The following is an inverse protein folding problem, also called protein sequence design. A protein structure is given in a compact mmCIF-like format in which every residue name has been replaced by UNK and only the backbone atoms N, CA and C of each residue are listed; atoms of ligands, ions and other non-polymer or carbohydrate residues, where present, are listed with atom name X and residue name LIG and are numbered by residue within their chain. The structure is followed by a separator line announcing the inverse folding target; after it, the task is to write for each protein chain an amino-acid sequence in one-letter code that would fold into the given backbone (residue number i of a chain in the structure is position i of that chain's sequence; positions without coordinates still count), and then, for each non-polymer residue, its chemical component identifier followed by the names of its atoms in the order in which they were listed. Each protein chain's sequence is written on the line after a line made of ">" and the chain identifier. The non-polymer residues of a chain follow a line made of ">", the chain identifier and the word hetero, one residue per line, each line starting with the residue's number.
data_IF_074231218398
#
_entry.id   IF_074231218398
#
_cell.length_a   1.000
_cell.length_b   1.000
_cell.length_c   1.000
_cell.angle_alpha   90.00
_cell.angle_beta   90.00
_cell.angle_gamma   90.00
#
_symmetry.space_group_name_H-M   'P 1'
#
loop_
_entity.id
_entity.type
_entity.pdbx_description
1 polymer ?
#
# COMPACT_ATOMS: atom_id res chain seq x y z
N UNK A 1 8.88 5.03 -15.58
CA UNK A 1 8.24 3.84 -14.62
C UNK A 1 9.69 2.77 -13.65
N UNK A 2 9.72 3.09 -12.90
CA UNK A 2 10.75 2.12 -12.27
C UNK A 2 10.03 0.74 -12.01
N UNK A 3 10.21 -0.73 -12.30
CA UNK A 3 9.56 -1.84 -12.14
C UNK A 3 10.34 -2.64 -11.17
N UNK A 4 9.44 -2.40 -9.89
CA UNK A 4 10.33 -3.12 -8.88
C UNK A 4 9.96 -4.96 -8.54
N UNK A 5 11.14 -5.63 -8.02
CA UNK A 5 10.26 -7.39 -7.77
C UNK A 5 9.32 -6.75 -5.99
N UNK A 6 8.92 -7.88 -6.23
CA UNK A 6 8.36 -8.08 -4.65
C UNK A 6 8.94 -7.62 -3.33
N UNK A 7 10.02 -8.44 -3.03
CA UNK A 7 10.73 -7.19 -2.38
C UNK A 7 11.14 -6.16 -1.89
N UNK A 8 11.42 -5.74 -3.18
CA UNK A 8 12.00 -4.08 -3.35
C UNK A 8 10.96 -3.15 -2.97
N UNK A 9 9.39 -3.58 -3.74
CA UNK A 9 8.04 -2.66 -3.45
C UNK A 9 7.98 -2.93 -1.99
N UNK A 10 8.67 -4.10 -1.13
CA UNK A 10 8.03 -4.12 0.18
C UNK A 10 9.42 -3.03 0.90
N UNK A 11 10.14 -3.59 0.85
CA UNK A 11 11.09 -2.06 1.09
C UNK A 11 10.76 -1.01 1.24
N UNK A 12 10.10 -0.77 0.12
CA UNK A 12 9.79 0.53 -0.27
C UNK A 12 8.43 1.37 0.43
N UNK A 13 7.11 0.35 0.72
CA UNK A 13 5.92 0.59 1.39
C UNK A 13 6.27 0.30 2.76
N UNK A 14 7.54 -0.18 2.87
CA UNK A 14 7.61 -0.81 4.33
C UNK A 14 6.56 -1.37 4.81
N UNK A 15 6.58 -2.59 4.21
CA UNK A 15 5.46 -4.16 4.59
C UNK A 15 6.48 -5.43 3.98
N UNK A 16 6.00 -6.23 5.19
CA UNK A 16 6.61 -7.42 4.43
C UNK A 16 6.37 -8.16 3.35
N UNK A 17 7.41 -8.65 2.50
CA UNK A 17 7.27 -9.43 1.40
C UNK A 17 5.74 -10.52 1.70
N UNK A 18 5.71 -11.32 2.51
CA UNK A 18 4.26 -12.00 3.09
C UNK A 18 3.39 -11.30 3.34
N UNK A 19 3.14 -10.01 3.63
CA UNK A 19 2.10 -9.30 3.37
C UNK A 19 1.94 -9.26 2.17
N UNK A 20 2.42 -8.75 1.58
CA UNK A 20 2.25 -8.67 -0.32
C UNK A 20 1.84 -9.85 -0.83
N UNK A 21 2.23 -11.09 -0.78
CA UNK A 21 1.98 -11.93 -0.84
C UNK A 21 0.57 -12.53 -0.76
N UNK A 22 0.00 -12.08 0.53
CA UNK A 22 -1.34 -12.32 1.26
C UNK A 22 -2.12 -11.27 0.40
N UNK A 23 -1.64 -9.79 0.34
CA UNK A 23 -2.61 -9.36 0.05
C UNK A 23 -3.47 -9.42 -1.66
N UNK A 24 -2.08 -9.72 -2.40
CA UNK A 24 -2.39 -10.84 -3.85
C UNK A 24 -3.56 -11.48 -3.46
N UNK A 25 -3.58 -12.60 -2.90
CA UNK A 25 -4.45 -13.32 -2.47
C UNK A 25 -5.97 -13.35 -2.19
N UNK A 26 -5.55 -12.07 -1.46
CA UNK A 26 -6.88 -10.93 -0.69
C UNK A 26 -7.55 -10.12 -1.08
N UNK A 27 -6.82 -9.94 -2.77
CA UNK A 27 -7.21 -8.34 -3.17
C UNK A 27 -7.58 -7.32 -3.07
N UNK A 28 -6.42 -6.90 -1.59
CA UNK A 28 -6.16 -5.98 -0.88
C UNK A 28 -4.86 -5.20 -0.61
N UNK A 29 -4.52 -5.25 -2.16
CA UNK A 29 -2.76 -5.13 -2.00
C UNK A 29 -2.88 -4.21 -3.29
N UNK A 30 -1.85 -3.46 -3.43
CA UNK A 30 -1.46 -2.74 -4.61
C UNK A 30 -1.72 -2.97 -5.73
N UNK A 31 -1.70 -2.69 -7.31
CA UNK A 31 -1.93 -3.01 -8.25
C UNK A 31 -0.20 -3.70 -8.63
N UNK A 32 -0.54 -5.12 -9.11
CA UNK A 32 0.50 -5.78 -9.96
C UNK A 32 0.67 -5.74 -11.15
N UNK A 33 1.54 -6.02 -11.88
CA UNK A 33 2.00 -6.93 -12.88
C UNK A 33 2.80 -7.89 -13.24
N UNK A 34 2.16 -9.26 -13.47
CA UNK A 34 2.51 -10.55 -13.77
C UNK A 34 3.15 -10.62 -15.00
N UNK A 35 4.37 -11.04 -14.91
CA UNK A 35 4.88 -11.41 -15.77
C UNK A 35 5.97 -13.17 -15.87
N UNK A 36 5.23 -13.76 -16.49
CA UNK A 36 4.91 -14.83 -16.45
C UNK A 36 4.54 -15.64 -14.86
N UNK A 37 6.22 -16.34 -14.62
CA UNK A 37 6.49 -16.09 -13.16
C UNK A 37 6.78 -15.34 -12.05
N UNK A 38 7.24 -14.18 -12.83
CA UNK A 38 7.13 -12.79 -11.93
C UNK A 38 6.47 -12.14 -11.26
N UNK A 39 6.35 -11.66 -10.24
CA UNK A 39 5.49 -10.28 -9.90
C UNK A 39 6.25 -8.72 -9.81
N UNK A 40 5.78 -8.34 -10.79
CA UNK A 40 6.56 -6.81 -10.37
C UNK A 40 5.38 -5.83 -9.91
N UNK A 41 5.53 -4.74 -9.08
CA UNK A 41 5.16 -3.60 -8.85
C UNK A 41 5.50 -2.31 -10.03
N UNK A 42 4.92 -1.73 -10.01
CA UNK A 42 5.34 -0.19 -10.48
C UNK A 42 5.30 0.65 -9.20
N UNK A 43 6.27 1.65 -9.53
CA UNK A 43 6.29 2.38 -8.09
C UNK A 43 5.01 3.36 -8.27
N UNK A 44 4.33 3.87 -9.24
CA UNK A 44 3.25 4.81 -9.34
C UNK A 44 2.20 4.25 -8.89
N UNK A 45 2.12 2.57 -8.89
CA UNK A 45 0.53 2.08 -8.55
C UNK A 45 1.22 1.68 -6.78
N UNK A 46 2.19 1.40 -6.95
CA UNK A 46 2.17 1.22 -5.20
C UNK A 46 2.31 3.08 -4.29
N UNK A 47 2.51 3.81 -4.94
CA UNK A 47 2.28 5.53 -4.49
C UNK A 47 0.68 5.44 -4.47
N UNK A 48 0.12 5.57 -5.86
CA UNK A 48 -1.91 5.41 -5.76
C UNK A 48 -2.26 4.82 -4.83
N UNK A 49 -1.82 3.47 -4.28
CA UNK A 49 -2.25 2.53 -3.68
C UNK A 49 -1.82 2.94 -2.17
N UNK A 50 -0.77 3.42 -1.97
CA UNK A 50 -0.28 4.06 -0.72
C UNK A 50 -1.12 5.52 -0.36
N UNK A 51 -1.42 6.46 -1.09
CA UNK A 51 -2.35 7.53 -1.31
C UNK A 51 -3.62 6.98 -1.13
N UNK A 52 -4.53 6.35 -1.62
CA UNK A 52 -5.86 5.89 -1.38
C UNK A 52 -6.11 5.72 0.10
N UNK A 53 -5.09 4.60 0.56
CA UNK A 53 -5.00 3.95 1.66
C UNK A 53 -4.58 5.87 3.05
N UNK A 54 -4.39 6.84 2.44
CA UNK A 54 -4.44 7.40 3.38
C UNK A 54 -5.79 7.68 4.40
N UNK A 55 -5.32 7.25 5.78
CA UNK A 55 -6.72 7.84 6.87
C UNK A 55 -6.16 9.51 7.38
N UNK A 56 -7.23 9.57 7.48
CA UNK A 56 -7.02 11.19 7.62
C UNK A 56 -7.13 10.90 9.45
N UNK A 57 -6.52 11.77 10.11
CA UNK A 57 -5.82 11.41 11.08
C UNK A 57 -7.01 12.04 12.46
N UNK A 58 -8.14 11.13 12.05
CA UNK A 58 -8.96 11.27 13.45
C UNK A 58 -8.74 11.61 14.68
N UNK A 59 -8.16 12.57 15.04
CA UNK A 59 -8.59 13.38 16.22
C UNK A 59 -9.65 13.73 16.83
N UNK A 60 -10.43 12.82 17.66
CA UNK A 60 -11.64 12.72 18.48
C UNK A 60 -11.54 14.31 19.43
N UNK A 61 -10.34 14.48 19.54
CA UNK A 61 -9.88 16.23 20.43
C UNK A 61 -10.70 17.42 20.08
N UNK A 62 -11.35 17.07 18.60
CA UNK A 62 -12.13 18.28 18.07
C UNK A 62 -13.76 18.40 18.52
N UNK A 63 -14.28 17.00 18.91
CA UNK A 63 -15.46 16.58 19.61
C UNK A 63 -15.40 17.07 21.07
N UNK A 64 -14.16 16.99 21.82
CA UNK A 64 -14.41 17.65 23.11
C UNK A 64 -14.28 19.18 22.96
N UNK A 65 -14.16 19.91 22.04
CA UNK A 65 -13.58 21.07 22.48
C UNK A 65 -15.13 22.14 21.73
N UNK A 66 -15.85 21.46 20.89
CA UNK A 66 -16.93 22.39 20.51
C UNK A 66 -17.96 21.72 21.65
N UNK A 67 -17.99 21.26 22.77
CA UNK A 67 -19.01 20.69 23.68
C UNK A 67 -18.68 22.08 25.18
N UNK A 68 -17.49 22.85 24.96
CA UNK A 68 -17.25 24.27 26.45
C UNK A 68 -17.89 25.44 25.82
#
# INVERSE_FOLDING_TARGET
>A
MANMRVSQAADYVGLSKSYLDKARCYGTGPTYIKLGSSVIYSTEDLDAWVHANKCAPSNDNDRARAAA
#
